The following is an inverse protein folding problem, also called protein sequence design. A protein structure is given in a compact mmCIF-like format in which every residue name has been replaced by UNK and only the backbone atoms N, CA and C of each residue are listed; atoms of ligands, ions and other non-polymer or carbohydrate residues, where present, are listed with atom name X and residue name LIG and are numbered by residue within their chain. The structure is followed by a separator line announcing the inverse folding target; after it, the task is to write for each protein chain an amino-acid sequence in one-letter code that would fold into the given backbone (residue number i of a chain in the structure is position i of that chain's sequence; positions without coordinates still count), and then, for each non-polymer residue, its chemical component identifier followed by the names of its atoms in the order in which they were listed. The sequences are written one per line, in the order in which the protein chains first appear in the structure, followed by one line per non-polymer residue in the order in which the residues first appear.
data_IF_816074962216
#
_entry.id   IF_816074962216
#
_cell.length_a   1.000
_cell.length_b   1.000
_cell.length_c   1.000
_cell.angle_alpha   90.00
_cell.angle_beta   90.00
_cell.angle_gamma   90.00
#
_symmetry.space_group_name_H-M   'P 1'
#
loop_
_entity.id
_entity.type
_entity.pdbx_description
1 polymer ?
#
# COMPACT_ATOMS: atom_id res chain seq x y z
N UNK A 1 1.37 -9.26 9.97
CA UNK A 1 0.56 -8.60 9.62
C UNK A 1 0.00 -7.95 11.12
N UNK A 2 -0.08 -6.72 11.05
CA UNK A 2 -0.84 -6.14 12.17
C UNK A 2 -2.25 -5.59 12.01
N UNK A 3 -2.91 -6.48 12.59
CA UNK A 3 -4.29 -5.88 12.25
C UNK A 3 -5.50 -5.82 13.20
N UNK A 4 -5.60 -4.66 14.18
CA UNK A 4 -6.35 -4.21 15.16
C UNK A 4 -6.91 -2.46 15.72
N UNK A 5 -7.29 -1.95 15.99
CA UNK A 5 -7.77 -1.05 16.62
C UNK A 5 -6.63 -0.24 17.42
N UNK A 6 -6.13 1.01 16.75
CA UNK A 6 -5.10 1.62 17.53
C UNK A 6 -3.82 1.10 16.47
N UNK A 7 -3.62 0.09 15.42
CA UNK A 7 -2.54 -0.03 15.35
C UNK A 7 -1.45 1.19 14.36
N UNK A 8 -2.11 1.69 14.26
CA UNK A 8 -1.38 2.71 13.99
C UNK A 8 -0.30 3.43 14.94
N UNK A 9 -0.94 3.44 16.23
CA UNK A 9 -0.35 3.73 17.30
C UNK A 9 1.17 3.41 17.79
N UNK A 10 1.42 2.39 17.21
CA UNK A 10 2.79 1.40 17.08
C UNK A 10 3.19 1.58 15.69
N UNK A 11 2.90 2.49 14.91
CA UNK A 11 3.50 1.78 13.43
C UNK A 11 5.27 2.70 13.44
N UNK A 12 5.41 3.11 14.24
CA UNK A 12 6.42 3.78 14.79
C UNK A 12 7.74 2.25 15.52
N UNK A 13 7.27 1.77 15.81
CA UNK A 13 7.98 0.25 16.73
C UNK A 13 7.22 -0.51 15.59
N UNK A 14 6.61 -0.82 15.22
CA UNK A 14 6.63 -1.40 13.84
C UNK A 14 7.78 -1.72 12.51
N UNK A 15 7.62 -0.24 12.21
CA UNK A 15 8.86 0.28 10.99
C UNK A 15 10.28 0.45 11.63
N UNK A 16 10.41 0.62 12.80
CA UNK A 16 11.61 0.46 13.74
C UNK A 16 11.98 -0.50 13.56
N UNK A 17 11.38 -2.32 13.84
CA UNK A 17 12.24 -3.35 13.62
C UNK A 17 13.29 -3.53 12.57
N UNK A 18 14.34 -3.79 13.02
CA UNK A 18 16.02 -4.24 12.16
C UNK A 18 15.50 -4.65 10.76
N UNK A 19 14.97 -5.78 10.68
CA UNK A 19 14.30 -6.33 9.13
C UNK A 19 13.51 -5.74 8.28
N UNK A 20 12.92 -4.16 8.75
CA UNK A 20 12.33 -3.07 8.17
C UNK A 20 13.17 -1.75 7.96
N UNK A 21 13.56 -1.80 8.73
CA UNK A 21 14.09 -0.53 8.81
C UNK A 21 15.66 -0.17 9.94
N UNK A 22 17.20 -0.28 9.29
CA UNK A 22 18.39 -0.25 9.97
C UNK A 22 18.93 0.93 10.12
N UNK A 23 18.95 1.88 9.43
CA UNK A 23 19.26 3.42 9.32
C UNK A 23 18.34 4.44 10.07
N UNK A 24 16.76 4.18 10.23
CA UNK A 24 15.19 4.77 10.36
C UNK A 24 14.97 5.41 9.28
N UNK A 25 15.50 5.56 7.80
CA UNK A 25 15.62 6.52 6.61
C UNK A 25 14.02 5.68 6.04
N UNK A 26 13.14 5.69 6.25
CA UNK A 26 12.05 5.52 5.19
C UNK A 26 11.43 6.66 4.15
N UNK A 27 10.74 6.49 3.28
CA UNK A 27 10.13 6.40 2.08
C UNK A 27 8.44 6.53 2.35
N UNK A 28 7.76 7.52 2.57
CA UNK A 28 6.50 7.52 2.68
C UNK A 28 5.88 8.13 1.51
N UNK A 29 5.03 6.80 1.10
CA UNK A 29 4.05 7.40 0.22
C UNK A 29 2.46 7.42 0.72
N UNK A 30 1.90 9.04 0.34
CA UNK A 30 0.60 9.69 0.54
C UNK A 30 -0.40 9.45 0.18
N UNK A 31 -1.46 9.81 0.01
CA UNK A 31 -2.28 10.83 -0.64
C UNK A 31 -2.48 11.86 -0.14
N UNK A 32 -2.74 13.31 -1.13
CA UNK A 32 -3.44 14.55 -0.54
C UNK A 32 -4.74 13.67 0.51
N UNK A 33 -5.06 15.15 1.25
CA UNK A 33 -5.95 14.71 1.90
C UNK A 33 -6.20 14.18 2.86
N UNK A 34 -6.44 12.93 3.05
CA UNK A 34 -6.56 11.81 4.10
C UNK A 34 -5.21 11.15 4.75
N UNK A 35 -4.54 11.27 3.51
CA UNK A 35 -2.51 10.90 4.04
C UNK A 35 -2.05 12.26 4.68
N UNK A 36 -2.21 13.06 4.19
CA UNK A 36 -1.95 14.09 5.10
C UNK A 36 -2.00 14.88 6.16
N UNK A 37 -3.60 14.38 6.67
CA UNK A 37 -3.89 14.10 7.92
C UNK A 37 -3.43 13.13 8.99
N UNK A 38 -3.14 12.17 8.21
CA UNK A 38 -1.92 10.86 8.93
C UNK A 38 -0.69 11.40 9.01
N UNK A 39 0.08 11.84 8.01
CA UNK A 39 1.37 12.06 8.61
C UNK A 39 1.28 13.48 9.30
N UNK A 40 0.67 14.48 9.60
CA UNK A 40 0.44 15.72 10.88
C UNK A 40 0.58 14.50 12.35
N UNK A 41 -0.10 13.00 12.41
CA UNK A 41 0.04 12.06 13.09
C UNK A 41 1.26 11.56 13.75
N UNK A 42 1.67 11.39 12.20
CA UNK A 42 2.58 9.91 12.14
C UNK A 42 3.79 10.62 12.48
N UNK A 43 3.93 11.96 11.58
CA UNK A 43 5.44 12.90 11.93
C UNK A 43 6.57 12.68 12.53
N UNK A 44 5.41 13.04 13.73
CA UNK A 44 6.20 12.97 15.13
C UNK A 44 7.08 11.90 15.32
N UNK A 45 6.70 10.46 15.53
CA UNK A 45 7.20 9.58 15.57
C UNK A 45 7.75 8.81 14.83
N UNK A 46 8.43 10.07 13.74
CA UNK A 46 9.17 9.25 12.58
C UNK A 46 9.79 10.01 11.88
N UNK A 47 10.85 10.34 12.81
CA UNK A 47 11.46 12.14 12.62
C UNK A 47 12.64 12.10 11.17
N UNK A 48 13.27 10.60 11.02
CA UNK A 48 13.78 10.29 9.63
C UNK A 48 13.07 10.06 8.91
N UNK A 49 11.44 10.01 8.67
CA UNK A 49 10.82 9.69 7.13
C UNK A 49 10.77 10.79 6.16
N UNK A 50 10.96 10.65 5.02
CA UNK A 50 10.63 11.83 4.02
C UNK A 50 9.48 11.06 3.23
N UNK A 51 8.60 12.06 3.00
CA UNK A 51 7.09 11.68 2.36
C UNK A 51 7.03 12.52 1.66
N UNK A 52 6.55 11.80 0.97
CA UNK A 52 5.98 11.64 -0.93
C UNK A 52 4.60 11.72 -0.92
N UNK A 53 4.55 12.72 -1.46
CA UNK A 53 2.73 12.97 -1.87
C UNK A 53 2.78 12.30 -3.04
N UNK A 54 1.47 11.29 -3.72
CA UNK A 54 1.43 10.63 -4.95
C UNK A 54 -0.30 10.69 -5.11
N UNK A 55 -0.55 11.05 -6.34
CA UNK A 55 -1.59 11.18 -7.12
C UNK A 55 -2.17 10.00 -6.80
N UNK A 56 -1.33 8.77 -7.38
CA UNK A 56 -2.45 7.68 -7.02
C UNK A 56 -2.36 7.00 -8.37
N UNK A 57 -2.34 5.61 -8.48
CA UNK A 57 -3.22 4.86 -9.56
C UNK A 57 -3.21 4.95 -10.87
N UNK A 58 -1.99 5.92 -11.22
CA UNK A 58 -1.02 5.71 -12.46
C UNK A 58 0.13 5.32 -12.36
N UNK A 59 0.74 4.91 -13.61
CA UNK A 59 2.12 4.20 -13.99
C UNK A 59 3.27 5.62 -14.01
N UNK A 60 2.51 6.78 -13.96
CA UNK A 60 3.37 8.36 -14.24
C UNK A 60 3.43 8.43 -12.95
N UNK A 61 2.69 8.16 -11.78
CA UNK A 61 2.98 8.46 -10.20
C UNK A 61 3.60 7.81 -9.66
N UNK A 62 3.76 6.29 -9.60
CA UNK A 62 4.53 5.47 -9.55
C UNK A 62 6.10 5.93 -9.95
N UNK A 63 6.38 6.14 -11.13
CA UNK A 63 7.41 6.44 -11.76
C UNK A 63 8.02 7.51 -11.01
N UNK A 64 7.54 8.72 -10.95
CA UNK A 64 7.32 9.72 -10.07
C UNK A 64 7.91 10.03 -8.78
N UNK A 65 7.19 8.97 -8.03
CA UNK A 65 7.56 8.30 -6.20
C UNK A 65 9.18 7.62 -6.48
N UNK A 66 8.69 6.50 -7.60
CA UNK A 66 11.03 6.14 -7.50
C UNK A 66 12.01 6.99 -7.69
N UNK A 67 11.60 8.38 -8.78
CA UNK A 67 12.00 9.23 -9.33
C UNK A 67 12.81 10.08 -7.87
N UNK A 68 11.67 10.41 -7.05
CA UNK A 68 11.82 11.26 -6.19
C UNK A 68 12.91 10.97 -5.18
N UNK A 69 12.39 9.15 -4.70
CA UNK A 69 13.57 8.36 -3.82
C UNK A 69 14.88 8.02 -4.58
N UNK A 70 15.27 8.39 -5.70
CA UNK A 70 16.66 8.13 -5.99
C UNK A 70 17.59 8.75 -5.59
N UNK A 71 17.70 10.35 -4.72
CA UNK A 71 18.80 11.27 -4.48
C UNK A 71 18.39 10.51 -2.99
N UNK A 72 17.62 10.28 -2.05
CA UNK A 72 18.04 9.39 -0.80
C UNK A 72 18.53 7.98 -0.54
N UNK A 73 18.61 7.63 0.61
CA UNK A 73 19.35 6.28 0.74
C UNK A 73 18.08 5.86 1.91
N UNK A 74 17.00 5.34 1.53
CA UNK A 74 16.04 4.70 2.10
C UNK A 74 16.17 3.07 2.17
N UNK A 75 16.01 2.49 3.40
CA UNK A 75 15.40 1.11 4.30
C UNK A 75 14.66 0.43 3.68
N UNK A 76 13.28 1.27 3.20
CA UNK A 76 12.27 0.79 2.78
C UNK A 76 10.80 1.75 2.49
N UNK A 77 9.91 1.01 1.29
CA UNK A 77 9.07 2.03 1.31
C UNK A 77 7.61 2.24 2.27
N UNK A 78 7.00 2.88 2.72
CA UNK A 78 5.94 2.48 3.13
C UNK A 78 4.85 3.22 2.27
N UNK A 79 3.86 2.38 1.80
CA UNK A 79 2.81 2.96 1.45
C UNK A 79 1.25 3.38 1.97
N UNK A 80 1.18 4.62 2.44
CA UNK A 80 0.23 4.68 4.13
C UNK A 80 -1.48 5.60 2.88
N UNK A 81 -2.22 4.56 2.70
CA UNK A 81 -3.46 5.03 2.10
C UNK A 81 -4.19 4.01 1.96
N UNK A 82 -5.06 4.20 0.82
CA UNK A 82 -5.97 3.02 -0.43
C UNK A 82 -5.36 2.07 -1.27
N UNK A 83 -5.86 1.32 -1.82
CA UNK A 83 -5.35 0.78 -3.13
C UNK A 83 -4.26 1.35 -4.05
N UNK A 84 -5.16 2.40 -4.28
CA UNK A 84 -4.23 3.66 -5.10
C UNK A 84 -2.70 3.95 -4.74
N UNK A 85 -2.76 4.28 -3.79
CA UNK A 85 -1.46 4.72 -2.70
C UNK A 85 -0.34 3.42 -2.76
N UNK A 86 -1.34 2.38 -2.26
CA UNK A 86 -0.57 0.88 -2.07
C UNK A 86 0.14 0.54 -3.40
N UNK A 87 -0.67 0.81 -4.57
CA UNK A 87 -0.28 0.01 -6.03
C UNK A 87 0.53 1.18 -6.41
N UNK A 88 0.84 2.83 -6.13
CA UNK A 88 2.01 3.29 -6.70
C UNK A 88 2.95 2.65 -5.91
N UNK A 89 2.80 2.43 -4.33
CA UNK A 89 3.91 2.66 -3.77
C UNK A 89 4.85 1.30 -4.14
N UNK A 90 4.01 -0.13 -4.43
CA UNK A 90 4.30 -1.30 -4.53
C UNK A 90 5.54 -1.21 -6.08
N UNK A 91 4.94 -0.45 -6.96
CA UNK A 91 5.59 -0.56 -8.47
C UNK A 91 6.71 0.35 -7.92
N UNK A 92 6.81 1.59 -7.49
CA UNK A 92 7.85 2.15 -7.11
C UNK A 92 8.65 1.57 -6.12
N UNK A 93 8.29 0.79 -5.27
CA UNK A 93 9.28 -0.07 -4.44
C UNK A 93 10.48 -1.18 -5.18
N UNK A 94 9.25 -1.94 -6.10
CA UNK A 94 9.87 -2.94 -6.91
C UNK A 94 10.60 -1.75 -8.00
N UNK A 95 10.65 -0.65 -8.40
CA UNK A 95 11.57 0.13 -9.76
C UNK A 95 13.21 -0.04 -8.60
N UNK A 96 12.80 0.85 -7.49
CA UNK A 96 14.08 1.21 -6.95
C UNK A 96 14.93 -0.11 -5.91
N UNK A 97 13.94 -1.01 -6.23
CA UNK A 97 14.59 -2.33 -5.14
C UNK A 97 14.32 -2.45 -3.86
N UNK A 98 13.73 -1.68 -3.50
CA UNK A 98 13.66 -1.31 -2.06
C UNK A 98 12.11 -2.23 -1.46
N UNK A 99 12.25 -2.89 -0.22
CA UNK A 99 11.40 -3.62 0.82
C UNK A 99 9.72 -2.56 0.84
N UNK A 100 8.86 -2.87 0.55
CA UNK A 100 7.70 -2.30 0.93
C UNK A 100 6.79 -2.79 2.30
N UNK A 101 6.09 -1.62 2.80
CA UNK A 101 5.30 -2.02 4.01
C UNK A 101 3.95 -1.45 3.60
N UNK A 102 2.78 -2.34 3.42
CA UNK A 102 1.85 -1.74 3.36
C UNK A 102 0.66 -1.17 4.67
N UNK A 103 0.26 0.00 4.57
CA UNK A 103 -0.79 0.71 5.73
C UNK A 103 -1.45 0.80 5.15
N UNK A 104 -2.50 0.08 5.61
CA UNK A 104 -4.22 0.19 4.57
C UNK A 104 -4.79 1.48 5.34
N UNK A 105 -5.18 2.21 4.88
CA UNK A 105 -6.16 3.50 5.33
C UNK A 105 -7.66 3.40 4.75
N UNK A 106 -7.73 2.21 3.78
CA UNK A 106 -9.20 1.58 3.46
C UNK A 106 -9.44 -0.04 2.84
N UNK A 107 -10.10 -0.77 2.50
CA UNK A 107 -10.34 -2.05 2.63
C UNK A 107 -11.62 -1.88 1.41
N UNK A 108 -10.75 -1.66 0.45
CA UNK A 108 -11.84 -1.36 -1.05
C UNK A 108 -11.53 -2.52 -2.06
N UNK A 109 -10.13 -3.47 -1.65
CA UNK A 109 -10.52 -5.07 -2.29
C UNK A 109 -8.81 -5.20 -1.56
N UNK A 110 -9.16 -6.42 -1.97
CA UNK A 110 -7.68 -7.68 -1.38
C UNK A 110 -6.58 -7.65 -1.24
N UNK A 111 -5.99 -6.71 -3.22
CA UNK A 111 -5.00 -6.56 -3.84
C UNK A 111 -3.35 -5.47 -2.68
N UNK A 112 -3.72 -5.54 -1.78
CA UNK A 112 -3.43 -4.53 -0.83
C UNK A 112 -1.73 -5.33 -0.40
N UNK A 113 -1.75 -6.70 -0.04
CA UNK A 113 -0.76 -7.41 -0.13
C UNK A 113 -0.86 -8.51 -1.52
N UNK A 114 -0.78 -7.96 -2.52
CA UNK A 114 -0.73 -9.47 -3.15
C UNK A 114 0.03 -8.96 -4.43
N UNK A 115 0.81 -9.59 -4.96
CA UNK A 115 2.46 -9.40 -5.98
C UNK A 115 1.92 -8.59 -6.90
N UNK A 116 0.79 -8.02 -7.31
CA UNK A 116 0.69 -7.34 -8.68
C UNK A 116 -0.04 -5.96 -8.59
N UNK A 117 0.73 -4.83 -9.00
CA UNK A 117 0.38 -3.67 -8.68
C UNK A 117 -0.53 -3.25 -10.05
N UNK A 118 -1.98 -2.89 -10.00
CA UNK A 118 -2.88 -2.01 -10.68
C UNK A 118 -2.65 -0.84 -11.10
N UNK A 119 -2.28 -0.48 -12.38
CA UNK A 119 -1.54 0.98 -12.39
C UNK A 119 -2.28 1.50 -13.69
N UNK A 120 -3.24 2.54 -14.10
CA UNK A 120 -3.86 3.12 -15.21
C UNK A 120 -2.59 3.53 -16.02
N UNK A 121 -2.21 3.43 -17.41
CA UNK A 121 -1.44 3.98 -18.41
C UNK A 121 -2.12 4.30 -19.58
N UNK A 122 -1.66 4.66 -20.53
CA UNK A 122 -2.15 5.57 -22.06
C UNK A 122 -2.98 4.17 -22.66
N UNK A 123 -2.36 2.59 -22.43
CA UNK A 123 -3.66 1.72 -22.90
C UNK A 123 -4.87 1.60 -21.81
N UNK A 124 -4.79 1.81 -20.52
CA UNK A 124 -5.67 0.95 -19.68
C UNK A 124 -5.07 1.05 -18.50
N UNK A 125 -6.14 0.29 -17.85
CA UNK A 125 -6.02 -0.70 -16.64
C UNK A 125 -4.70 -1.87 -16.42
N UNK A 126 -3.43 -1.48 -16.33
CA UNK A 126 -2.59 -2.51 -16.59
C UNK A 126 -2.28 -3.37 -15.17
N UNK A 127 -1.80 -4.58 -15.28
CA UNK A 127 -1.08 -5.25 -14.00
C UNK A 127 0.34 -5.43 -14.02
N UNK A 128 1.06 -5.12 -13.62
CA UNK A 128 2.42 -5.03 -13.12
C UNK A 128 2.81 -6.12 -11.98
N UNK A 129 3.74 -7.29 -12.35
CA UNK A 129 4.04 -8.01 -11.41
C UNK A 129 5.04 -7.54 -10.57
N UNK A 130 5.31 -7.15 -8.99
CA UNK A 130 5.51 -6.48 -8.42
C UNK A 130 5.99 -7.46 -7.18
N UNK A 131 7.31 -7.57 -6.08
CA UNK A 131 7.29 -8.18 -4.70
C UNK A 131 6.29 -7.78 -4.19
N UNK A 132 5.77 -9.01 -3.13
CA UNK A 132 4.61 -9.17 -2.07
C UNK A 132 5.36 -7.84 -1.28
N UNK A 133 4.55 -6.91 -0.28
CA UNK A 133 4.79 -6.53 0.85
C UNK A 133 5.16 -6.96 1.59
N UNK A 134 6.43 -7.04 2.25
CA UNK A 134 6.93 -7.55 3.59
C UNK A 134 6.34 -7.66 5.01
N UNK A 135 5.06 -6.37 5.06
CA UNK A 135 4.94 -6.11 6.67
C UNK A 135 2.96 -5.39 5.61
N UNK A 136 1.95 -5.99 6.31
CA UNK A 136 0.71 -4.85 6.51
C UNK A 136 0.04 -4.99 7.34
N UNK A 137 -0.42 -3.73 7.67
CA UNK A 137 -0.46 -3.07 9.01
C UNK A 137 -1.87 -2.32 8.90
N UNK A 138 -3.07 -2.62 9.46
CA UNK A 138 -4.42 -2.10 9.06
C UNK A 138 -4.85 -1.46 10.38
N UNK A 139 -5.41 -0.26 10.48
CA UNK A 139 -6.03 0.14 12.22
C UNK A 139 -7.50 0.20 11.61
N UNK A 140 -8.24 -0.88 12.67
CA UNK A 140 -9.24 -0.83 12.36
C UNK A 140 -10.13 0.48 12.73
N UNK A 141 -9.72 1.04 13.99
CA UNK A 141 -10.46 2.82 13.96
C UNK A 141 -10.37 3.66 13.01
N UNK A 142 -9.24 3.47 11.83
CA UNK A 142 -8.98 4.23 10.43
C UNK A 142 -10.14 3.71 9.50
N UNK A 143 -10.01 2.50 9.39
CA UNK A 143 -10.95 1.52 8.60
C UNK A 143 -12.48 2.11 9.04
N UNK A 144 -12.94 2.21 9.74
CA UNK A 144 -14.32 2.38 10.50
C UNK A 144 -14.73 3.77 10.03
N UNK A 145 -13.11 4.76 10.23
CA UNK A 145 -13.71 6.16 9.74
C UNK A 145 -13.85 6.89 8.28
N UNK A 146 -13.17 5.39 7.30
CA UNK A 146 -13.30 5.57 5.91
C UNK A 146 -14.72 5.90 5.74
N UNK A 147 -14.71 6.33 4.44
CA UNK A 147 -16.13 6.51 3.58
C UNK A 147 -16.81 4.91 3.00
N UNK A 148 -17.95 4.96 4.06
CA UNK A 148 -18.94 3.16 4.07
C UNK A 148 -18.53 2.90 2.49
N UNK A 149 -18.92 3.43 1.19
CA UNK A 149 -18.29 2.85 -0.15
C UNK A 149 -17.32 1.85 -0.26
N UNK A 150 -16.10 2.27 0.49
CA UNK A 150 -15.26 1.13 0.07
C UNK A 150 -14.97 0.16 1.06
N UNK A 151 -15.36 0.29 2.49
CA UNK A 151 -16.16 -1.24 3.04
C UNK A 151 -17.02 -2.12 2.43
N UNK A 152 -18.08 -1.33 1.51
CA UNK A 152 -19.02 -2.48 0.93
C UNK A 152 -18.54 -2.85 -0.61
N UNK A 153 -17.26 -2.31 -1.14
CA UNK A 153 -16.72 -2.43 -2.01
C UNK A 153 -15.73 -3.70 -2.13
N UNK A 154 -14.61 -3.35 -0.53
CA UNK A 154 -14.00 -4.88 0.01
C UNK A 154 -14.98 -5.63 0.18
N UNK A 155 -16.28 -5.90 0.60
CA UNK A 155 -17.05 -7.25 1.08
C UNK A 155 -17.64 -7.76 -0.42
N UNK A 156 -17.78 -6.69 -1.51
CA UNK A 156 -18.01 -7.33 -2.56
C UNK A 156 -17.11 -7.87 -3.40
N UNK A 157 -15.90 -7.43 -3.11
CA UNK A 157 -14.38 -8.07 -3.84
C UNK A 157 -13.97 -9.48 -3.32
N UNK A 158 -14.41 -9.52 -2.37
CA UNK A 158 -13.67 -10.72 -0.84
C UNK A 158 -15.04 -11.74 -1.27
N UNK A 159 -16.00 -11.43 -1.62
CA UNK A 159 -17.51 -12.26 -2.07
C UNK A 159 -17.26 -12.33 -3.84
N UNK A 160 -16.95 -12.10 -4.62
CA UNK A 160 -16.68 -11.93 -5.76
C UNK A 160 -15.69 -13.51 -6.39
N UNK A 161 -14.37 -13.23 -5.27
CA UNK A 161 -13.37 -14.38 -5.42
C UNK A 161 -14.00 -15.84 -4.89
N UNK A 162 -14.99 -15.81 -4.22
CA UNK A 162 -15.71 -17.36 -4.15
C UNK A 162 -16.13 -17.73 -5.96
N UNK A 163 -16.39 -17.17 -6.58
CA UNK A 163 -17.08 -17.42 -7.77
C UNK A 163 -15.64 -17.22 -8.88
N UNK A 164 -14.91 -16.75 -8.47
CA UNK A 164 -13.52 -16.67 -9.75
C UNK A 164 -12.58 -17.51 -9.06
N UNK A 165 -12.82 -18.13 -7.85
CA UNK A 165 -11.89 -19.40 -7.46
C UNK A 165 -12.68 -20.89 -8.37
N UNK A 166 -13.84 -20.90 -8.00
CA UNK A 166 -14.98 -21.80 -8.60
C UNK A 166 -14.61 -21.56 -10.12
N UNK A 167 -14.43 -21.16 -10.46
CA UNK A 167 -14.54 -20.07 -12.44
C UNK A 167 -13.24 -20.86 -12.93
N UNK A 168 -11.99 -20.76 -12.04
CA UNK A 168 -10.86 -21.53 -12.29
C UNK A 168 -10.61 -22.71 -11.83
N UNK A 169 -11.17 -23.29 -11.12
CA UNK A 169 -11.07 -25.07 -10.77
C UNK A 169 -11.85 -25.72 -12.15
N UNK A 170 -13.04 -24.86 -12.58
CA UNK A 170 -13.73 -25.43 -13.40
C UNK A 170 -12.83 -25.67 -14.72
N UNK A 171 -12.68 -24.46 -15.15
CA UNK A 171 -11.59 -24.34 -15.77
C UNK A 171 -10.18 -25.33 -16.05
N UNK A 172 -9.67 -25.35 -15.20
CA UNK A 172 -8.50 -26.39 -15.03
C UNK A 172 -8.91 -28.01 -14.91
N UNK A 173 -10.40 -28.26 -14.59
CA UNK A 173 -10.97 -29.58 -15.05
C UNK A 173 -11.25 -29.76 -16.10
N UNK A 174 -11.48 -28.83 -16.86
CA UNK A 174 -12.15 -28.79 -18.00
C UNK A 174 -11.03 -28.99 -19.46
N UNK A 175 -9.40 -28.47 -19.19
CA UNK A 175 -8.66 -28.43 -20.17
C UNK A 175 -7.57 -29.59 -20.01
#
# INVERSE_FOLDING_TARGET
MDVRPGALDDLASVLADQRISQSGMLAVAISDGSGARLRRRLEPSLPGADWFEVGGGTIDDAVRLADGMKSGRYDAVVGLGGGKVIDCAKFAAARVGLPMVAVATNLSHDGICSPVSILDNDAGRGSYGVPTPIALVVDLAVIREAPIRFVRSGIGDAVSNVSAVADWELAHRVN
#
